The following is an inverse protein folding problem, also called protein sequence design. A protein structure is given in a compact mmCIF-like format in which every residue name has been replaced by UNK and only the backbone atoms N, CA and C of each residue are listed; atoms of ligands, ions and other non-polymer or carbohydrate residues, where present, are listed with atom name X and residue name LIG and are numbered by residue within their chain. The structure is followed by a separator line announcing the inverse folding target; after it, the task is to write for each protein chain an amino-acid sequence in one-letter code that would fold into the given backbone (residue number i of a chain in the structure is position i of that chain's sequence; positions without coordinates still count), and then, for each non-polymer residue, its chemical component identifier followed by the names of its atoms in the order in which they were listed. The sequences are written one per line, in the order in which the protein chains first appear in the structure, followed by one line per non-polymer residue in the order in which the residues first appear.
data_IF_539479233188
#
_entry.id   IF_539479233188
#
_cell.length_a   1.000
_cell.length_b   1.000
_cell.length_c   1.000
_cell.angle_alpha   90.00
_cell.angle_beta   90.00
_cell.angle_gamma   90.00
#
_symmetry.space_group_name_H-M   'P 1'
#
loop_
_entity.id
_entity.type
_entity.pdbx_description
1 polymer ?
#
# COMPACT_ATOMS: atom_id res chain seq x y z
N UNK A 1 15.04 13.32 4.52
CA UNK A 1 14.43 12.74 6.16
C UNK A 1 16.00 12.83 6.88
N UNK A 2 15.89 12.23 7.89
CA UNK A 2 16.56 11.64 8.95
C UNK A 2 15.99 10.11 8.87
N UNK A 3 16.79 9.28 7.84
CA UNK A 3 16.56 7.78 7.92
C UNK A 3 17.05 6.76 9.25
N UNK A 4 17.47 7.34 9.63
CA UNK A 4 17.86 6.58 11.78
C UNK A 4 16.29 6.28 12.13
N UNK A 5 15.64 6.96 12.19
CA UNK A 5 14.29 7.26 12.65
C UNK A 5 12.82 7.41 11.74
N UNK A 6 12.95 7.50 10.58
CA UNK A 6 12.46 7.58 9.68
C UNK A 6 11.94 6.33 9.02
N UNK A 7 10.78 5.81 9.31
CA UNK A 7 10.60 4.24 8.79
C UNK A 7 10.08 4.34 7.35
N UNK A 8 8.56 5.33 7.00
CA UNK A 8 8.11 5.66 6.02
C UNK A 8 7.34 7.14 5.74
N UNK A 9 7.30 7.58 4.67
CA UNK A 9 6.38 8.34 4.65
C UNK A 9 5.53 8.23 3.29
N UNK A 10 4.47 8.69 3.41
CA UNK A 10 3.12 8.45 2.36
C UNK A 10 2.30 9.59 2.13
N UNK A 11 2.65 10.26 0.66
CA UNK A 11 2.00 10.92 0.49
C UNK A 11 0.83 11.27 -0.35
N UNK A 12 -0.39 12.02 -0.40
CA UNK A 12 -1.47 12.08 -0.17
C UNK A 12 -1.77 13.49 -0.98
N UNK A 13 -2.40 13.54 -1.80
CA UNK A 13 -3.58 14.84 -2.61
C UNK A 13 -4.79 14.64 -1.81
N UNK A 14 -5.01 16.07 -1.70
CA UNK A 14 -6.93 15.72 -1.33
C UNK A 14 -7.51 17.42 -2.04
N UNK A 15 -8.60 17.24 -2.56
CA UNK A 15 -9.28 18.52 -2.94
C UNK A 15 -9.44 19.56 -1.91
N UNK A 16 -10.18 20.57 -2.68
CA UNK A 16 -10.31 22.02 -1.82
C UNK A 16 -11.82 21.66 -0.55
N UNK A 17 -12.40 20.72 -0.75
CA UNK A 17 -13.50 20.14 0.75
C UNK A 17 -12.48 19.70 1.48
N UNK A 18 -11.67 19.56 1.42
CA UNK A 18 -10.26 18.98 2.60
C UNK A 18 -10.31 17.74 2.86
N UNK A 19 -9.63 17.08 3.62
CA UNK A 19 -9.42 15.57 3.57
C UNK A 19 -9.96 14.91 4.87
N UNK A 20 -10.65 13.75 4.50
CA UNK A 20 -11.43 12.83 5.33
C UNK A 20 -10.56 11.52 5.31
N UNK A 21 -10.22 11.22 6.69
CA UNK A 21 -8.83 10.25 6.83
C UNK A 21 -9.36 8.76 5.99
N UNK A 22 -10.47 8.30 6.33
CA UNK A 22 -10.64 7.17 5.62
C UNK A 22 -11.03 7.18 3.90
N UNK A 23 -11.15 8.15 4.03
CA UNK A 23 -11.00 8.17 2.19
C UNK A 23 -9.52 8.31 1.87
N UNK A 24 -9.01 8.99 2.33
CA UNK A 24 -7.07 9.24 1.61
C UNK A 24 -6.75 7.69 1.71
N UNK A 25 -6.98 6.78 3.17
CA UNK A 25 -6.67 5.66 3.20
C UNK A 25 -6.85 4.40 1.79
N UNK A 26 -8.33 4.77 1.68
CA UNK A 26 -9.05 4.26 0.05
C UNK A 26 -8.07 4.33 -1.08
N UNK A 27 -7.86 5.80 -1.24
CA UNK A 27 -6.91 6.07 -2.36
C UNK A 27 -5.66 5.49 -2.89
N UNK A 28 -5.03 4.21 -1.35
CA UNK A 28 -4.09 3.80 -1.94
C UNK A 28 -2.82 4.27 -1.35
N UNK A 29 -1.80 4.21 -2.18
CA UNK A 29 -0.42 4.80 -1.86
C UNK A 29 -0.55 6.30 -2.33
N UNK A 30 -1.63 6.88 -2.91
CA UNK A 30 -1.92 7.94 -3.49
C UNK A 30 -0.59 8.94 -4.69
N UNK A 31 0.03 9.77 -4.05
CA UNK A 31 1.09 10.76 -4.71
C UNK A 31 2.32 9.58 -5.07
N UNK A 32 2.44 8.67 -4.13
CA UNK A 32 3.59 7.83 -3.54
C UNK A 32 3.82 6.89 -2.24
N UNK A 33 5.15 6.72 -2.18
CA UNK A 33 5.34 6.33 -0.62
C UNK A 33 6.89 6.08 -0.76
N UNK A 34 7.66 6.90 -0.04
CA UNK A 34 8.89 6.10 0.40
C UNK A 34 9.00 5.36 1.62
N UNK A 35 9.82 3.88 1.38
CA UNK A 35 10.34 3.38 2.62
C UNK A 35 11.70 2.70 2.07
N UNK A 36 12.50 2.33 3.41
CA UNK A 36 14.13 1.76 3.09
C UNK A 36 14.13 1.01 1.72
N UNK A 37 14.85 1.22 1.05
CA UNK A 37 15.51 0.65 -0.50
C UNK A 37 14.31 1.15 -1.17
N UNK A 38 13.14 1.88 -1.22
CA UNK A 38 12.53 2.05 -2.20
C UNK A 38 13.29 3.53 -2.97
N UNK A 39 13.01 3.52 -4.42
CA UNK A 39 13.73 4.97 -5.56
C UNK A 39 12.78 5.58 -5.39
N UNK A 40 12.91 6.87 -6.54
CA UNK A 40 12.11 7.49 -7.16
C UNK A 40 10.95 6.86 -7.44
N UNK A 41 9.52 7.46 -7.00
CA UNK A 41 8.34 6.90 -8.33
C UNK A 41 7.83 7.17 -9.28
N UNK A 42 8.36 6.75 -10.58
CA UNK A 42 8.04 7.46 -12.12
C UNK A 42 6.59 6.84 -12.45
N UNK A 43 5.82 7.48 -12.90
CA UNK A 43 4.67 7.31 -13.34
C UNK A 43 4.87 6.50 -14.75
N UNK A 44 4.19 6.15 -15.47
CA UNK A 44 4.28 5.30 -17.10
C UNK A 44 4.27 6.81 -18.06
N UNK A 45 4.85 6.72 -19.23
CA UNK A 45 4.42 7.92 -19.92
C UNK A 45 3.51 8.66 -20.37
N UNK A 46 3.44 9.81 -20.60
CA UNK A 46 1.83 10.21 -20.63
C UNK A 46 0.64 9.92 -19.35
N UNK A 47 1.04 9.44 -18.34
CA UNK A 47 0.42 9.48 -17.06
C UNK A 47 0.65 10.43 -16.13
N UNK A 48 -0.28 10.77 -14.92
CA UNK A 48 -0.09 11.31 -13.94
C UNK A 48 -1.09 11.16 -13.25
N UNK A 49 -0.70 11.58 -11.90
CA UNK A 49 -1.40 11.42 -10.42
C UNK A 49 -1.69 13.09 -10.99
N UNK A 50 -3.44 13.45 -10.55
CA UNK A 50 -4.12 14.41 -10.69
C UNK A 50 -3.87 15.11 -9.37
N UNK A 51 -3.35 16.62 -9.33
CA UNK A 51 -3.54 17.35 -8.13
C UNK A 51 -4.89 18.37 -8.32
N UNK A 52 -5.70 18.30 -7.70
CA UNK A 52 -6.83 19.22 -7.86
C UNK A 52 -6.57 20.70 -6.74
N UNK A 53 -6.83 21.64 -7.84
CA UNK A 53 -6.37 23.00 -7.59
C UNK A 53 -7.11 23.92 -6.64
N UNK A 54 -6.76 24.13 -5.21
CA UNK A 54 -7.23 24.80 -4.44
C UNK A 54 -7.29 23.39 -3.17
N UNK A 55 -6.63 22.31 -3.42
CA UNK A 55 -6.59 21.58 -2.52
C UNK A 55 -5.52 20.87 -1.69
N UNK A 56 -4.75 20.21 -1.28
CA UNK A 56 -3.32 19.86 -0.53
C UNK A 56 -2.80 18.71 -0.65
N UNK A 57 -2.01 18.52 0.14
CA UNK A 57 -0.48 17.05 0.54
C UNK A 57 -0.97 17.06 1.63
N UNK A 58 -1.38 15.80 1.87
CA UNK A 58 -0.64 15.26 3.67
C UNK A 58 -0.01 14.24 3.35
N UNK A 59 1.17 14.30 4.48
CA UNK A 59 2.24 13.77 4.47
C UNK A 59 2.34 12.68 5.87
N UNK A 60 1.64 11.27 6.00
CA UNK A 60 1.85 10.69 6.67
C UNK A 60 3.25 10.04 7.01
N UNK A 61 3.82 10.42 8.14
CA UNK A 61 5.19 9.87 8.23
C UNK A 61 5.29 8.74 9.25
N UNK A 62 5.60 7.77 9.25
CA UNK A 62 5.89 6.98 10.50
C UNK A 62 7.79 6.83 11.00
N UNK A 63 7.43 7.12 12.20
CA UNK A 63 8.93 7.11 12.86
C UNK A 63 9.09 6.03 13.57
N UNK A 64 10.03 5.41 13.74
CA UNK A 64 10.69 4.59 14.73
C UNK A 64 11.52 5.06 15.97
N UNK A 65 11.52 5.07 17.17
CA UNK A 65 12.31 5.22 18.30
C UNK A 65 13.60 4.70 18.23
N UNK A 66 14.72 5.66 18.02
CA UNK A 66 16.17 5.57 18.09
C UNK A 66 16.82 5.29 19.41
N UNK A 67 16.16 5.93 20.86
CA UNK A 67 16.37 6.02 21.93
C UNK A 67 17.24 6.89 21.89
N UNK A 68 17.14 8.54 20.87
CA UNK A 68 18.02 9.44 20.63
C UNK A 68 16.91 10.15 20.43
N UNK A 69 17.71 11.87 21.07
CA UNK A 69 17.02 12.82 20.51
C UNK A 69 17.26 13.32 19.09
N UNK A 70 16.22 13.22 17.77
CA UNK A 70 16.58 13.31 16.05
C UNK A 70 15.90 14.63 15.95
N UNK A 71 15.97 15.33 14.74
CA UNK A 71 15.19 15.87 13.91
C UNK A 71 14.85 15.66 12.35
N UNK A 72 13.90 15.53 12.46
CA UNK A 72 13.53 15.36 10.64
C UNK A 72 13.21 16.26 9.77
N UNK A 73 13.35 16.62 8.93
CA UNK A 73 13.55 17.64 7.98
C UNK A 73 13.01 16.77 6.61
N UNK A 74 12.35 15.83 6.61
CA UNK A 74 11.97 15.30 5.15
C UNK A 74 10.74 16.28 4.78
N UNK A 75 11.23 16.15 2.94
CA UNK A 75 11.16 16.85 2.22
C UNK A 75 10.31 15.80 0.90
N UNK A 76 9.13 16.27 0.05
CA UNK A 76 8.28 15.65 -1.21
C UNK A 76 8.69 16.32 -2.32
N UNK A 77 9.51 16.12 -3.42
CA UNK A 77 9.89 16.86 -4.29
C UNK A 77 9.04 16.09 -5.40
N UNK A 78 8.04 17.03 -6.42
CA UNK A 78 7.62 16.86 -7.32
C UNK A 78 7.88 17.46 -8.63
N UNK A 79 7.46 16.74 -9.30
CA UNK A 79 8.30 16.75 -11.04
C UNK A 79 6.25 17.08 -11.67
N UNK A 80 5.91 18.44 -11.95
CA UNK A 80 5.02 18.61 -12.46
C UNK A 80 4.38 18.57 -14.08
N UNK A 81 3.69 18.26 -14.90
CA UNK A 81 3.20 18.30 -15.91
C UNK A 81 3.51 19.62 -16.68
N UNK A 82 3.54 20.65 -17.80
CA UNK A 82 3.20 21.71 -18.58
C UNK A 82 1.64 21.89 -18.46
N UNK A 83 1.34 20.30 -19.39
CA UNK A 83 0.32 20.03 -19.80
C UNK A 83 -0.11 18.56 -19.24
N UNK A 84 -1.66 19.17 -19.42
CA UNK A 84 -2.25 17.50 -18.91
C UNK A 84 -2.10 16.71 -19.20
N UNK A 85 -1.71 15.36 -18.54
CA UNK A 85 -1.35 14.36 -19.24
C UNK A 85 -2.60 13.43 -19.52
N UNK A 86 -2.49 12.82 -20.59
CA UNK A 86 -3.41 12.13 -21.23
C UNK A 86 -4.54 10.74 -20.22
N UNK A 87 -3.52 10.90 -19.50
CA UNK A 87 -4.51 9.29 -18.35
C UNK A 87 -4.15 9.85 -16.65
N UNK A 88 -5.04 9.65 -16.27
CA UNK A 88 -4.92 9.49 -14.49
C UNK A 88 -4.24 8.70 -13.69
N UNK A 89 -3.24 8.58 -13.12
CA UNK A 89 -2.86 7.40 -12.11
C UNK A 89 -3.85 7.37 -11.04
N UNK A 90 -4.51 6.46 -10.95
CA UNK A 90 -5.09 5.92 -9.71
C UNK A 90 -4.47 5.09 -8.79
N UNK A 91 -5.26 5.22 -7.32
CA UNK A 91 -4.23 4.46 -6.53
C UNK A 91 -5.63 3.34 -6.16
N UNK A 92 -5.21 2.49 -5.19
CA UNK A 92 -6.39 1.79 -4.74
C UNK A 92 -5.64 0.58 -3.91
N UNK A 93 -6.35 -0.27 -2.55
CA UNK A 93 -6.16 -1.37 -1.85
C UNK A 93 -7.15 -2.43 -2.57
N UNK A 94 -6.82 -3.73 -2.08
CA UNK A 94 -7.57 -4.85 -1.59
C UNK A 94 -7.41 -4.83 0.18
N UNK A 95 -8.62 -4.67 1.24
CA UNK A 95 -8.31 -4.38 2.18
C UNK A 95 -9.21 -4.42 3.29
N UNK A 96 -8.80 -5.21 4.47
CA UNK A 96 -10.04 -5.43 5.75
C UNK A 96 -9.39 -4.55 6.78
N UNK A 97 -10.80 -3.79 7.03
CA UNK A 97 -10.65 -2.32 7.77
C UNK A 97 -11.13 -3.10 9.41
N UNK A 98 -11.96 -4.03 9.12
CA UNK A 98 -12.56 -4.68 10.51
C UNK A 98 -11.87 -6.27 10.78
N UNK A 99 -10.63 -6.11 11.46
CA UNK A 99 -9.32 -6.58 11.20
C UNK A 99 -9.21 -7.22 12.74
N UNK A 100 -9.26 -9.06 12.62
CA UNK A 100 -9.12 -9.78 13.76
C UNK A 100 -8.24 -10.50 13.66
N UNK A 101 -7.58 -10.64 14.47
CA UNK A 101 -6.41 -12.24 14.58
C UNK A 101 -6.09 -12.16 16.20
N UNK A 102 -6.68 -13.42 16.39
CA UNK A 102 -6.79 -14.34 17.40
C UNK A 102 -5.21 -14.08 18.31
N UNK A 103 -5.77 -14.41 19.54
CA UNK A 103 -4.57 -14.21 20.46
C UNK A 103 -3.43 -16.05 20.06
N UNK A 104 -2.37 -15.68 20.52
CA UNK A 104 -1.56 -17.16 20.43
C UNK A 104 -1.87 -18.05 19.05
N UNK A 105 -1.94 -17.39 17.60
CA UNK A 105 -2.21 -18.44 16.51
C UNK A 105 -0.96 -17.97 15.88
N UNK A 106 -0.56 -19.05 15.06
CA UNK A 106 1.00 -18.75 14.42
C UNK A 106 0.11 -18.95 12.76
N UNK A 107 -0.46 -19.23 12.24
CA UNK A 107 -0.88 -18.63 10.72
C UNK A 107 -2.28 -18.26 10.63
N UNK A 108 -2.49 -17.16 11.33
CA UNK A 108 -3.95 -16.53 10.29
C UNK A 108 -4.12 -15.98 9.28
N UNK A 109 -4.54 -17.15 8.59
CA UNK A 109 -5.24 -16.69 6.69
C UNK A 109 -5.90 -15.45 6.72
N UNK A 110 -5.61 -14.07 5.62
CA UNK A 110 -7.00 -13.37 5.23
C UNK A 110 -6.62 -13.12 3.97
N UNK A 111 -7.84 -13.25 3.37
CA UNK A 111 -8.05 -12.65 2.03
C UNK A 111 -8.90 -11.22 1.86
N UNK A 112 -8.19 -10.53 1.26
CA UNK A 112 -9.32 -9.43 0.66
C UNK A 112 -9.14 -8.92 -1.14
N UNK A 113 -9.79 -8.53 -1.24
CA UNK A 113 -10.18 -9.09 -2.93
C UNK A 113 -10.59 -7.07 -3.29
N UNK A 114 -10.24 -6.76 -4.74
CA UNK A 114 -10.58 -5.37 -5.28
C UNK A 114 -10.97 -5.96 -7.14
N UNK A 115 -12.43 -5.50 -7.11
CA UNK A 115 -12.71 -5.56 -8.68
C UNK A 115 -12.26 -4.45 -9.23
N UNK A 116 -11.77 -4.91 -10.29
CA UNK A 116 -11.22 -3.93 -11.25
C UNK A 116 -12.84 -3.32 -12.57
N UNK A 117 -13.41 -2.27 -12.12
CA UNK A 117 -14.47 -1.98 -13.31
C UNK A 117 -14.32 -1.80 -14.59
N UNK A 118 -13.59 -1.20 -15.27
CA UNK A 118 -13.24 -0.96 -16.57
C UNK A 118 -11.82 -1.74 -16.84
N UNK A 119 -11.50 -2.16 -17.83
CA UNK A 119 -10.22 -2.24 -18.51
C UNK A 119 -9.34 -1.32 -17.54
N UNK A 120 -8.31 -1.79 -17.84
CA UNK A 120 -7.25 -0.76 -17.12
C UNK A 120 -5.39 -1.76 -17.10
N UNK A 121 -4.59 -0.66 -16.69
CA UNK A 121 -2.77 -1.37 -16.90
C UNK A 121 -2.96 -0.98 -15.60
N UNK A 122 -2.35 -2.03 -14.83
CA UNK A 122 -1.68 -2.08 -13.45
C UNK A 122 -0.07 -2.32 -13.69
N UNK A 123 0.10 -1.02 -12.56
CA UNK A 123 1.25 -0.18 -12.75
C UNK A 123 2.83 -0.94 -11.53
N UNK A 124 1.56 -1.34 -10.28
CA UNK A 124 2.45 -1.40 -8.89
C UNK A 124 1.45 -2.43 -7.97
N UNK A 125 1.99 -3.10 -7.44
CA UNK A 125 1.06 -3.83 -6.21
C UNK A 125 2.33 -3.21 -4.97
N UNK A 126 1.65 -3.39 -3.74
CA UNK A 126 2.89 -3.41 -2.79
C UNK A 126 1.73 -4.16 -1.31
N UNK A 127 2.21 -4.97 -0.88
CA UNK A 127 1.77 -5.31 0.63
C UNK A 127 2.14 -5.05 1.59
N UNK A 128 1.30 -4.87 2.15
CA UNK A 128 1.63 -3.82 3.82
C UNK A 128 0.83 -4.91 5.03
N UNK A 129 1.64 -4.45 6.25
CA UNK A 129 1.59 -5.44 7.19
C UNK A 129 2.50 -4.72 8.49
N UNK A 130 1.98 -5.10 10.04
CA UNK A 130 2.96 -4.56 10.19
C UNK A 130 3.58 -6.01 11.05
N UNK A 131 4.02 -5.98 12.64
CA UNK A 131 5.10 -6.61 12.75
C UNK A 131 4.30 -8.23 12.87
N UNK A 132 3.30 -8.56 12.68
CA UNK A 132 2.88 -9.95 12.66
C UNK A 132 2.74 -10.63 11.19
N UNK A 133 2.83 -9.72 10.18
CA UNK A 133 2.87 -10.17 9.09
C UNK A 133 3.50 -11.19 8.36
N UNK A 134 3.71 -12.28 7.63
CA UNK A 134 4.19 -13.44 7.73
C UNK A 134 4.18 -13.86 6.29
N UNK A 135 3.12 -13.81 5.42
CA UNK A 135 3.45 -13.73 3.97
C UNK A 135 2.80 -12.81 3.18
N UNK A 136 2.85 -12.46 1.98
CA UNK A 136 1.89 -12.07 1.29
C UNK A 136 1.58 -12.50 -0.40
N UNK A 137 0.42 -12.36 -0.29
CA UNK A 137 0.55 -13.06 -2.34
C UNK A 137 -0.73 -12.20 -3.09
N UNK A 138 -0.49 -12.03 -4.58
CA UNK A 138 -1.13 -10.97 -4.73
C UNK A 138 -2.00 -12.01 -6.19
N UNK A 139 -3.10 -12.43 -6.39
CA UNK A 139 -3.50 -12.83 -7.35
C UNK A 139 -4.21 -12.27 -8.21
N UNK A 140 -4.56 -12.67 -9.88
CA UNK A 140 -5.58 -12.01 -10.71
C UNK A 140 -6.69 -12.68 -11.09
N UNK A 141 -7.96 -12.82 -10.88
CA UNK A 141 -8.85 -13.54 -11.28
C UNK A 141 -9.51 -13.34 -12.53
N UNK A 142 -9.42 -13.84 -13.19
CA UNK A 142 -9.97 -13.12 -14.75
C UNK A 142 -11.26 -13.75 -14.69
N UNK A 143 -12.04 -12.77 -16.15
CA UNK A 143 -13.56 -12.67 -16.21
C UNK A 143 -13.67 -14.32 -17.13
N UNK A 144 -12.81 -14.60 -17.47
CA UNK A 144 -12.63 -16.32 -18.11
C UNK A 144 -12.40 -17.34 -17.60
N UNK A 145 -12.45 -17.33 -15.50
CA UNK A 145 -12.46 -18.09 -14.94
C UNK A 145 -10.60 -18.64 -14.80
N UNK A 146 -9.68 -18.13 -15.67
CA UNK A 146 -8.35 -18.06 -15.30
C UNK A 146 -7.88 -17.36 -14.22
N UNK A 147 -6.39 -17.97 -13.84
CA UNK A 147 -5.91 -16.97 -12.31
C UNK A 147 -4.91 -16.66 -13.07
N UNK A 148 -3.93 -16.02 -12.02
CA UNK A 148 -2.52 -15.68 -11.91
C UNK A 148 -2.04 -14.64 -11.30
N UNK A 149 -1.09 -15.74 -10.86
CA UNK A 149 0.18 -14.68 -9.26
C UNK A 149 0.61 -14.04 -9.89
N UNK A 150 0.70 -12.75 -9.72
CA UNK A 150 1.40 -11.73 -9.85
C UNK A 150 2.56 -10.99 -9.20
N UNK A 151 2.40 -11.68 -8.07
CA UNK A 151 3.10 -11.37 -6.85
C UNK A 151 3.24 -12.29 -5.49
N UNK A 152 4.40 -12.87 -4.70
CA UNK A 152 4.36 -13.52 -3.88
C UNK A 152 5.79 -13.33 -3.05
N UNK A 153 5.66 -12.84 -1.84
CA UNK A 153 6.60 -12.74 -1.07
C UNK A 153 5.81 -13.63 0.27
N UNK A 154 6.77 -15.08 0.11
CA UNK A 154 6.98 -15.86 1.05
C UNK A 154 7.56 -15.53 2.53
N UNK A 155 8.21 -14.56 2.42
CA UNK A 155 8.91 -14.03 4.33
C UNK A 155 8.38 -12.38 4.08
N UNK A 156 7.10 -12.10 4.64
CA UNK A 156 7.10 -10.59 4.76
C UNK A 156 7.94 -10.11 5.86
N UNK A 157 8.70 -8.99 5.81
CA UNK A 157 9.48 -8.58 6.51
C UNK A 157 9.04 -7.05 7.06
N UNK A 158 8.55 -6.55 7.92
CA UNK A 158 8.08 -5.42 8.41
C UNK A 158 8.75 -3.96 8.11
N UNK A 159 10.44 -4.26 8.16
CA UNK A 159 11.62 -3.52 7.70
C UNK A 159 11.49 -3.13 6.33
N UNK A 160 10.95 -3.95 5.49
CA UNK A 160 11.41 -4.34 4.10
C UNK A 160 9.52 -4.10 3.27
N UNK A 161 9.19 -3.12 3.76
CA UNK A 161 7.59 -2.62 3.35
C UNK A 161 8.06 -2.22 1.55
N UNK A 162 8.47 -3.36 0.51
CA UNK A 162 8.51 -2.37 -0.78
C UNK A 162 6.99 -2.47 -1.90
N UNK A 163 7.11 -1.76 -2.37
CA UNK A 163 6.22 -1.45 -3.70
C UNK A 163 6.79 -2.49 -4.85
N UNK A 164 6.16 -3.31 -5.68
CA UNK A 164 6.73 -3.67 -6.57
C UNK A 164 6.06 -2.79 -7.89
N UNK A 165 6.54 -2.47 -8.69
CA UNK A 165 6.67 -1.73 -10.18
C UNK A 165 6.88 -2.70 -11.39
N UNK A 166 5.72 -2.63 -11.93
CA UNK A 166 6.04 -3.73 -13.37
C UNK A 166 6.76 -3.10 -14.47
N UNK A 167 7.47 -4.11 -14.59
CA UNK A 167 8.71 -3.09 -16.00
C UNK A 167 8.00 -2.69 -17.09
N UNK A 168 6.59 -3.11 -17.35
CA UNK A 168 5.65 -2.65 -18.18
C UNK A 168 4.17 -2.84 -17.84
N UNK A 169 3.41 -1.76 -17.85
CA UNK A 169 2.28 -1.76 -17.27
C UNK A 169 1.38 -3.02 -17.93
N UNK A 170 0.96 -3.68 -16.66
CA UNK A 170 -0.21 -5.05 -16.80
C UNK A 170 -1.53 -4.71 -17.11
N UNK A 171 -2.11 -5.16 -18.40
CA UNK A 171 -3.53 -5.21 -18.68
C UNK A 171 -4.22 -5.97 -18.11
N UNK A 172 -5.26 -5.52 -17.25
CA UNK A 172 -6.11 -5.99 -16.43
C UNK A 172 -7.48 -5.77 -16.94
N UNK A 173 -8.39 -6.62 -17.77
CA UNK A 173 -9.71 -6.80 -18.35
C UNK A 173 -10.94 -6.28 -17.49
N UNK A 174 -11.86 -5.42 -17.83
CA UNK A 174 -13.23 -5.38 -16.75
C UNK A 174 -13.39 -6.35 -16.14
N UNK A 175 -14.13 -6.18 -14.95
CA UNK A 175 -14.36 -7.75 -14.18
C UNK A 175 -13.03 -8.47 -13.73
N UNK A 176 -12.22 -8.15 -13.72
CA UNK A 176 -10.84 -8.98 -12.89
C UNK A 176 -11.00 -8.64 -11.67
N UNK A 177 -10.95 -9.81 -11.01
CA UNK A 177 -10.55 -9.65 -9.06
C UNK A 177 -9.03 -9.53 -8.78
N UNK A 178 -8.76 -8.55 -8.27
CA UNK A 178 -7.41 -8.59 -7.43
C UNK A 178 -7.74 -8.97 -6.06
N UNK A 179 -7.20 -10.79 -5.98
CA UNK A 179 -7.25 -11.34 -4.83
C UNK A 179 -5.78 -10.65 -3.74
N UNK A 180 -5.94 -10.36 -2.56
CA UNK A 180 -4.87 -9.95 -1.95
C UNK A 180 -4.60 -11.07 -0.59
N UNK A 181 -3.88 -11.76 -0.67
CA UNK A 181 -3.87 -12.81 0.53
C UNK A 181 -2.98 -12.97 1.54
N UNK A 182 -2.88 -13.05 2.78
CA UNK A 182 -1.67 -13.21 3.61
C UNK A 182 -1.61 -13.90 5.04
N UNK A 183 -0.66 -13.90 5.84
CA UNK A 183 -0.98 -14.78 6.66
C UNK A 183 -0.43 -14.00 8.04
N UNK A 184 -0.52 -14.14 9.06
CA UNK A 184 -0.24 -13.36 10.49
C UNK A 184 0.20 -14.56 11.24
N UNK A 185 1.28 -13.91 11.97
CA UNK A 185 1.97 -14.76 13.12
C UNK A 185 1.82 -14.34 14.39
N UNK A 186 0.60 -14.32 15.62
CA UNK A 186 0.89 -13.94 16.46
C UNK A 186 0.89 -14.70 17.77
N UNK A 187 1.86 -15.31 17.43
CA UNK A 187 2.01 -16.35 18.61
C UNK A 187 3.31 -16.13 18.99
N UNK A 188 3.63 -16.58 20.47
CA UNK A 188 5.02 -16.35 20.77
C UNK A 188 6.36 -16.81 19.89
N UNK A 189 6.00 -17.43 18.92
CA UNK A 189 7.59 -17.72 18.25
C UNK A 189 7.83 -16.67 16.97
N UNK A 190 7.15 -15.59 16.84
CA UNK A 190 7.36 -14.41 16.19
C UNK A 190 7.90 -13.53 17.28
N UNK A 191 9.31 -13.51 16.90
CA UNK A 191 10.53 -12.14 17.86
C UNK A 191 10.25 -11.18 17.40
N UNK A 192 9.19 -10.77 16.89
CA UNK A 192 8.90 -9.04 16.33
C UNK A 192 7.68 -8.91 17.36
N UNK A 193 6.43 -9.82 17.56
CA UNK A 193 5.69 -9.68 18.23
C UNK A 193 5.44 -9.32 19.90
N UNK A 194 4.85 -8.15 19.80
CA UNK A 194 5.09 -6.84 21.63
C UNK A 194 4.58 -8.00 22.12
N UNK A 195 3.07 -9.13 21.82
CA UNK A 195 2.45 -9.51 23.00
C UNK A 195 1.19 -10.77 22.57
N UNK A 196 1.53 -12.14 22.20
CA UNK A 196 1.19 -13.11 21.95
C UNK A 196 -0.20 -13.41 22.25
N UNK A 197 -0.81 -12.58 23.60
CA UNK A 197 -1.93 -13.51 24.62
C UNK A 197 -2.95 -12.55 24.12
N UNK A 198 -2.70 -11.42 23.57
CA UNK A 198 -4.05 -10.76 23.22
C UNK A 198 -4.17 -10.92 21.75
N UNK A 199 -5.50 -10.77 21.24
CA UNK A 199 -6.15 -10.49 20.26
C UNK A 199 -6.00 -9.12 19.48
N UNK A 200 -5.41 -9.28 18.50
CA UNK A 200 -5.35 -7.49 17.50
C UNK A 200 -6.02 -7.55 16.58
N UNK A 201 -6.60 -5.77 16.56
CA UNK A 201 -7.55 -5.79 15.52
C UNK A 201 -6.66 -4.92 14.67
N UNK A 202 -7.06 -3.86 13.99
CA UNK A 202 -6.71 -2.70 13.07
C UNK A 202 -6.51 -1.62 13.77
N UNK A 203 -5.06 -0.94 13.38
CA UNK A 203 -5.10 0.20 13.58
C UNK A 203 -3.67 0.45 13.27
N UNK A 204 -3.35 1.77 13.24
CA UNK A 204 -2.14 2.64 13.07
C UNK A 204 -0.86 2.42 13.80
N UNK A 205 -0.85 1.57 14.57
CA UNK A 205 0.63 1.64 15.43
C UNK A 205 1.12 0.68 14.94
N UNK A 206 2.06 0.59 15.17
CA UNK A 206 2.96 -1.09 14.50
C UNK A 206 2.59 -2.36 15.56
N UNK A 207 2.12 -1.75 16.56
CA UNK A 207 1.43 -3.01 17.48
C UNK A 207 0.09 -3.68 17.26
N UNK A 208 -0.95 -2.73 17.14
CA UNK A 208 -2.05 -2.79 16.23
C UNK A 208 -1.36 -3.92 14.82
N UNK A 209 -2.59 -4.06 14.08
CA UNK A 209 -2.10 -4.49 12.41
C UNK A 209 -2.94 -3.79 11.37
N UNK A 210 -2.41 -4.23 10.29
CA UNK A 210 -2.98 -3.47 8.88
C UNK A 210 -2.90 -4.38 8.00
N UNK A 211 -3.91 -4.43 7.22
CA UNK A 211 -4.38 -5.57 6.13
C UNK A 211 -4.65 -4.98 4.86
N UNK A 212 -3.37 -4.21 3.87
CA UNK A 212 -3.59 -4.14 2.66
C UNK A 212 -2.79 -4.14 1.67
N UNK A 213 -2.94 -4.87 0.88
CA UNK A 213 -2.50 -5.07 -0.53
C UNK A 213 -2.80 -3.40 -1.34
N UNK A 214 -2.00 -2.64 -1.67
CA UNK A 214 -1.96 -0.99 -2.50
C UNK A 214 -1.52 -1.78 -3.82
N UNK A 215 -2.11 -0.78 -4.70
CA UNK A 215 -2.39 -0.99 -6.18
C UNK A 215 -1.96 0.88 -6.52
N UNK A 216 -1.91 0.63 -7.91
CA UNK A 216 -1.90 1.78 -8.82
C UNK A 216 -2.04 1.31 -10.20
N UNK A 217 -2.85 2.05 -10.44
CA UNK A 217 -2.97 1.74 -12.00
C UNK A 217 -3.76 2.87 -12.84
N UNK A 218 -3.74 2.99 -14.10
CA UNK A 218 -4.72 3.82 -14.65
C UNK A 218 -5.86 3.08 -15.51
N UNK A 219 -7.25 3.71 -15.60
CA UNK A 219 -8.04 3.14 -16.73
C UNK A 219 -7.18 3.38 -18.43
N UNK A 220 -7.71 1.80 -18.89
CA UNK A 220 -7.18 2.02 -20.38
C UNK A 220 -8.48 3.00 -21.42
N UNK A 221 -7.69 3.58 -22.12
CA UNK A 221 -8.59 4.66 -22.98
C UNK A 221 -9.21 3.48 -24.30
N UNK A 222 -10.41 4.09 -24.53
CA UNK A 222 -11.32 3.41 -25.45
C UNK A 222 -10.73 3.80 -26.60
#
# INVERSE_FOLDING_TARGET
GDTSVLHHIIAFSYGPGGVNQFEILNQGIGLGAYAPGNKLNLYPKDTGYPLEVGGGLMLQLHYTTSGREAVDASSIGLYLYDEEPRQAILGGSAAIMDLHIPANVEDHQLVATKLFRNDAYLTMVGPHMHYRGKEARFTLKYPDGSEEMILNVPNYQFNWQKTYDFIEPRFVPAGTEMVFEGAFDNSEMNPFNPDPTIEITWGEQTWNEMFFGFIRYYDALD
#
